data_IF_419977471908
#
_entry.id   IF_419977471908
#
_cell.length_a   1.000
_cell.length_b   1.000
_cell.length_c   1.000
_cell.angle_alpha   90.00
_cell.angle_beta   90.00
_cell.angle_gamma   90.00
#
_symmetry.space_group_name_H-M   'P 1'
#
loop_
_entity.id
_entity.type
_entity.pdbx_description
1 polymer ?
#
# COMPACT_ATOMS: atom_id res chain seq x y z
N UNK A 1 22.41 32.74 -11.29
CA UNK A 1 22.18 33.17 -9.28
C UNK A 1 21.71 31.87 -8.61
N UNK A 2 22.40 30.91 -7.51
CA UNK A 2 22.01 30.42 -6.71
C UNK A 2 21.36 31.34 -6.04
N UNK A 3 20.00 30.14 -5.70
CA UNK A 3 18.96 31.31 -4.71
C UNK A 3 19.97 31.47 -3.45
N UNK A 4 20.15 31.82 -2.79
CA UNK A 4 20.49 31.95 -0.95
C UNK A 4 19.13 31.01 -0.42
N UNK A 5 18.70 30.44 -0.58
CA UNK A 5 18.28 29.14 0.06
C UNK A 5 18.43 29.44 2.12
N UNK A 6 18.24 30.40 2.03
CA UNK A 6 18.47 29.99 4.32
C UNK A 6 17.48 29.05 4.90
N UNK A 7 18.25 28.14 5.18
CA UNK A 7 17.83 27.00 6.39
C UNK A 7 16.94 27.46 7.28
N UNK A 8 15.76 27.19 7.97
CA UNK A 8 14.54 27.94 8.70
C UNK A 8 15.00 28.03 9.91
N UNK A 9 15.81 28.81 10.72
CA UNK A 9 16.34 28.78 12.07
C UNK A 9 15.32 28.48 12.71
N UNK A 10 14.25 28.98 12.95
CA UNK A 10 13.19 28.64 14.14
C UNK A 10 12.42 26.98 14.33
N UNK A 11 13.33 25.97 13.14
CA UNK A 11 13.11 24.61 13.19
C UNK A 11 14.21 24.06 13.97
N UNK A 12 15.66 24.84 13.94
CA UNK A 12 16.60 24.21 14.53
C UNK A 12 16.46 23.25 15.96
N UNK A 13 15.70 24.45 16.80
CA UNK A 13 15.62 23.81 18.11
C UNK A 13 14.98 21.93 17.84
N UNK A 14 13.60 21.83 17.26
CA UNK A 14 13.51 20.46 17.40
C UNK A 14 13.85 19.93 16.42
N UNK A 15 15.06 20.24 15.56
CA UNK A 15 15.92 19.31 14.69
C UNK A 15 17.01 18.63 15.97
N UNK A 16 17.40 19.57 17.05
CA UNK A 16 18.09 18.89 18.00
C UNK A 16 17.39 17.97 19.29
N UNK A 17 16.14 17.99 19.65
CA UNK A 17 15.53 17.10 19.80
C UNK A 17 15.33 16.17 18.90
N UNK A 18 15.38 15.56 17.89
CA UNK A 18 14.69 14.68 17.05
C UNK A 18 16.37 13.07 17.17
N UNK A 19 15.65 12.32 17.72
CA UNK A 19 16.47 11.27 17.88
C UNK A 19 17.12 10.74 16.53
N UNK A 20 18.56 9.89 16.56
CA UNK A 20 18.77 9.09 15.27
C UNK A 20 18.62 8.39 15.22
N UNK A 21 17.20 7.61 15.15
CA UNK A 21 16.66 6.77 15.42
C UNK A 21 15.05 6.55 15.03
N UNK A 22 15.15 5.09 14.42
CA UNK A 22 13.03 4.91 13.27
C UNK A 22 12.41 5.80 13.97
N UNK A 23 10.97 5.96 13.51
CA UNK A 23 10.07 7.04 13.84
C UNK A 23 9.63 8.04 12.48
N UNK A 24 8.23 8.77 12.93
CA UNK A 24 7.25 9.20 11.87
C UNK A 24 7.70 10.95 12.72
N UNK A 25 7.79 11.78 12.10
CA UNK A 25 8.08 13.25 11.72
C UNK A 25 7.05 13.84 11.33
N UNK A 26 6.47 15.04 12.07
CA UNK A 26 5.77 15.72 11.55
C UNK A 26 5.66 17.19 11.46
N UNK A 27 5.60 17.72 10.87
CA UNK A 27 5.52 19.30 9.99
C UNK A 27 4.30 19.76 10.98
N UNK A 28 3.87 20.98 11.66
CA UNK A 28 2.76 21.28 11.80
C UNK A 28 2.80 23.00 11.60
N UNK A 29 1.70 23.19 11.15
CA UNK A 29 1.48 24.94 10.60
C UNK A 29 0.90 25.43 11.84
N UNK A 30 0.69 26.66 12.14
CA UNK A 30 -0.07 27.41 13.44
C UNK A 30 -1.39 27.01 13.78
N UNK A 31 -1.53 26.66 15.18
CA UNK A 31 -3.42 26.42 15.78
C UNK A 31 -3.50 25.32 14.75
N UNK A 32 -5.14 24.95 15.07
CA UNK A 32 -5.65 23.40 15.41
C UNK A 32 -5.60 23.06 13.76
N UNK A 33 -4.64 23.45 12.64
CA UNK A 33 -5.02 23.86 11.19
C UNK A 33 -4.63 21.96 11.24
N UNK A 34 -4.56 21.56 9.91
CA UNK A 34 -4.26 20.12 9.29
C UNK A 34 -2.82 20.18 9.86
N UNK A 35 -2.37 19.26 9.64
CA UNK A 35 -0.08 19.01 9.80
C UNK A 35 -0.58 19.40 7.93
N UNK A 36 0.74 19.72 7.84
CA UNK A 36 1.43 20.00 6.58
C UNK A 36 2.37 18.79 5.90
N UNK A 37 2.75 18.11 6.82
CA UNK A 37 3.74 16.66 6.46
C UNK A 37 3.74 15.85 7.44
N UNK A 38 3.27 14.76 6.85
CA UNK A 38 3.90 13.41 7.74
C UNK A 38 4.98 12.78 7.12
N UNK A 39 5.80 12.39 7.76
CA UNK A 39 7.11 11.31 6.94
C UNK A 39 7.16 10.37 8.23
N UNK A 40 8.10 9.45 6.85
CA UNK A 40 8.63 8.26 8.76
C UNK A 40 10.62 8.37 8.09
N UNK A 41 10.95 7.19 8.69
CA UNK A 41 12.32 7.32 8.53
C UNK A 41 13.14 6.27 9.14
N UNK A 42 13.88 5.75 8.92
CA UNK A 42 14.96 4.97 10.35
C UNK A 42 15.74 5.77 10.40
N UNK A 43 16.45 6.91 10.22
CA UNK A 43 17.25 7.96 11.04
C UNK A 43 16.08 9.47 11.21
N UNK A 44 15.67 9.56 12.15
CA UNK A 44 14.45 11.01 12.40
C UNK A 44 15.45 12.40 11.89
N UNK A 45 16.69 12.72 12.55
CA UNK A 45 17.14 13.46 12.32
C UNK A 45 18.24 13.75 11.43
N UNK A 46 18.35 12.70 10.74
CA UNK A 46 18.85 12.77 9.12
C UNK A 46 18.15 13.22 8.46
N UNK A 47 16.64 12.64 8.16
CA UNK A 47 15.71 12.65 6.98
C UNK A 47 15.25 14.34 7.53
N UNK A 48 14.90 14.80 8.54
CA UNK A 48 14.08 16.01 8.79
C UNK A 48 15.74 17.11 8.48
N UNK A 49 16.57 17.16 8.93
CA UNK A 49 17.65 18.19 7.93
C UNK A 49 17.64 17.95 6.75
N UNK A 50 17.72 16.77 5.74
CA UNK A 50 17.22 16.71 4.69
C UNK A 50 16.43 17.43 4.11
N UNK A 51 15.25 17.61 4.61
CA UNK A 51 13.98 18.49 4.37
C UNK A 51 14.25 20.07 4.79
N UNK A 52 15.13 20.01 5.58
CA UNK A 52 14.80 21.53 5.81
C UNK A 52 16.41 22.52 5.01
N UNK A 53 17.36 21.17 4.20
CA UNK A 53 18.04 21.84 3.25
C UNK A 53 17.85 21.78 1.80
N UNK A 54 16.15 21.33 1.83
CA UNK A 54 15.87 21.19 0.28
C UNK A 54 15.10 22.31 -0.04
N UNK A 55 15.42 23.18 -1.08
CA UNK A 55 14.72 23.93 -1.59
C UNK A 55 13.34 24.30 -2.30
N UNK A 56 13.20 22.95 -2.66
CA UNK A 56 11.84 23.05 -3.01
C UNK A 56 11.53 22.90 -2.50
N UNK A 57 11.52 22.40 -1.21
CA UNK A 57 10.45 22.55 -0.01
C UNK A 57 10.48 23.80 1.03
N UNK A 58 10.60 24.56 0.61
CA UNK A 58 10.73 26.33 1.01
C UNK A 58 9.78 26.73 1.36
N UNK A 59 8.24 26.44 0.28
CA UNK A 59 6.82 26.85 0.63
C UNK A 59 6.10 25.76 2.05
N UNK A 60 6.72 24.65 2.06
CA UNK A 60 6.08 23.67 3.21
C UNK A 60 7.16 24.57 4.55
N UNK A 61 8.26 24.57 4.24
CA UNK A 61 8.64 24.99 5.63
C UNK A 61 8.51 26.28 6.59
N UNK A 62 8.05 27.41 4.96
CA UNK A 62 8.01 29.06 5.80
C UNK A 62 6.98 28.83 6.27
N UNK A 63 5.07 27.75 6.54
CA UNK A 63 4.36 27.00 6.95
C UNK A 63 4.48 26.93 8.31
N UNK A 64 5.94 26.37 8.46
CA UNK A 64 6.37 25.05 9.40
C UNK A 64 6.20 26.31 10.54
N UNK A 65 5.70 25.56 12.04
CA UNK A 65 5.92 26.35 13.27
C UNK A 65 6.79 25.42 14.04
N UNK A 66 6.54 24.16 13.88
CA UNK A 66 7.37 23.50 14.77
C UNK A 66 7.35 22.57 14.06
N UNK A 67 8.09 21.22 14.70
CA UNK A 67 8.22 19.55 14.26
C UNK A 67 7.92 18.88 15.42
N UNK A 68 7.17 18.08 15.01
CA UNK A 68 7.12 16.62 15.96
C UNK A 68 7.51 15.35 16.18
N UNK A 69 8.00 14.71 16.86
CA UNK A 69 7.96 12.94 16.08
C UNK A 69 7.82 11.91 17.16
N UNK A 70 6.96 10.80 16.74
CA UNK A 70 6.80 9.80 17.48
C UNK A 70 7.90 8.32 16.90
N UNK A 71 9.08 8.17 17.90
CA UNK A 71 9.38 7.11 18.21
C UNK A 71 9.39 5.62 17.37
N UNK A 72 9.71 4.80 16.41
CA UNK A 72 8.93 3.72 16.45
C UNK A 72 10.32 2.39 16.67
N UNK A 73 10.24 1.07 17.25
CA UNK A 73 11.00 0.37 17.56
C UNK A 73 11.60 -0.04 16.21
N UNK A 74 11.22 0.25 15.17
CA UNK A 74 11.76 -0.04 13.29
C UNK A 74 10.98 0.23 12.38
N UNK A 75 11.74 0.18 10.70
CA UNK A 75 10.88 0.80 9.97
C UNK A 75 9.83 0.18 9.46
N UNK A 76 9.39 -1.01 10.26
CA UNK A 76 8.11 -1.42 9.65
C UNK A 76 7.15 -0.83 10.70
N UNK A 77 7.46 -0.67 12.02
CA UNK A 77 6.59 0.58 12.96
C UNK A 77 6.23 2.05 12.33
N UNK A 78 7.19 2.58 11.66
CA UNK A 78 7.80 3.83 11.02
C UNK A 78 6.52 3.96 9.76
N UNK A 79 6.88 2.47 9.04
CA UNK A 79 5.70 2.61 7.75
C UNK A 79 3.80 2.84 8.45
N UNK A 80 3.78 1.52 9.11
CA UNK A 80 2.50 1.48 9.39
C UNK A 80 1.76 2.79 10.57
N UNK A 81 2.61 3.26 11.13
CA UNK A 81 2.15 4.56 12.01
C UNK A 81 2.21 5.87 10.69
N UNK A 82 2.87 5.66 10.43
CA UNK A 82 2.90 6.61 8.74
C UNK A 82 1.72 6.55 8.19
N UNK A 83 1.39 5.14 7.44
CA UNK A 83 0.22 5.41 6.82
C UNK A 83 -1.15 5.57 7.61
N UNK A 84 -1.20 5.15 8.83
CA UNK A 84 -2.40 5.47 9.63
C UNK A 84 -2.41 6.95 10.26
N UNK A 85 -1.61 8.05 9.83
CA UNK A 85 -1.48 8.95 10.65
C UNK A 85 -1.66 9.97 9.57
N UNK A 86 -1.50 9.86 8.15
CA UNK A 86 -1.39 10.10 6.79
C UNK A 86 -3.55 10.24 6.46
N UNK A 87 -4.00 8.99 6.85
CA UNK A 87 -5.37 8.53 6.51
C UNK A 87 -6.20 9.44 7.68
N UNK A 88 -5.70 9.32 8.97
CA UNK A 88 -6.61 10.19 9.77
C UNK A 88 -6.63 11.42 9.63
N UNK A 89 -5.12 12.35 9.44
CA UNK A 89 -4.92 13.63 9.75
C UNK A 89 -4.90 14.45 8.55
N UNK A 90 -4.50 13.56 7.30
CA UNK A 90 -5.04 14.24 6.00
C UNK A 90 -3.89 15.33 5.45
N UNK A 91 -3.07 15.11 5.95
CA UNK A 91 -1.40 16.71 5.61
C UNK A 91 -1.87 17.54 4.51
N UNK A 92 -1.35 18.57 4.41
CA UNK A 92 -1.57 19.54 3.34
C UNK A 92 -0.51 18.95 1.85
N UNK A 93 0.41 18.19 2.17
CA UNK A 93 1.32 18.42 1.56
C UNK A 93 1.57 16.85 1.16
N UNK A 94 1.13 15.86 1.92
CA UNK A 94 0.93 14.80 1.47
C UNK A 94 -0.10 14.32 0.57
N UNK A 95 0.25 13.81 -0.80
CA UNK A 95 -0.67 13.61 -1.81
C UNK A 95 -1.42 11.73 -1.65
N UNK A 96 -0.26 11.09 -1.18
CA UNK A 96 -0.14 9.77 -1.40
C UNK A 96 -1.22 9.21 0.22
N UNK A 97 -1.22 7.86 -0.36
CA UNK A 97 -2.04 7.31 1.17
C UNK A 97 -3.75 7.64 1.71
N UNK A 98 -4.31 8.63 0.52
CA UNK A 98 -5.86 9.11 1.17
C UNK A 98 -6.16 7.57 1.16
N UNK A 99 -7.66 7.45 1.75
CA UNK A 99 -8.93 6.21 1.65
C UNK A 99 -9.32 6.42 0.38
N UNK A 100 -8.87 4.98 -0.18
CA UNK A 100 -9.42 4.75 -1.62
C UNK A 100 -10.80 4.32 -1.31
N UNK A 101 -11.96 4.68 -1.75
CA UNK A 101 -13.12 3.78 -1.65
C UNK A 101 -13.59 2.85 -2.55
N UNK A 102 -12.84 3.56 -4.30
CA UNK A 102 -12.97 2.90 -5.48
C UNK A 102 -11.98 1.62 -5.30
N UNK A 103 -11.34 0.67 -4.15
CA UNK A 103 -10.52 -0.17 -3.94
C UNK A 103 -10.75 -1.87 -4.80
N UNK A 104 -10.15 -2.11 -5.56
CA UNK A 104 -10.15 -3.80 -6.19
C UNK A 104 -9.68 -4.07 -6.60
N UNK A 105 -10.04 -5.28 -7.16
CA UNK A 105 -8.94 -6.24 -7.44
C UNK A 105 -9.71 -6.95 -8.98
N UNK A 106 -9.04 -7.94 -9.55
CA UNK A 106 -9.38 -8.89 -10.74
C UNK A 106 -10.15 -10.19 -9.73
N UNK A 107 -11.21 -11.13 -10.11
CA UNK A 107 -11.52 -11.85 -9.62
C UNK A 107 -11.85 -12.80 -11.01
N UNK A 108 -11.08 -14.09 -11.34
CA UNK A 108 -11.75 -15.13 -12.38
C UNK A 108 -13.12 -15.44 -11.92
N UNK A 109 -14.17 -15.19 -12.60
CA UNK A 109 -15.35 -16.50 -13.00
C UNK A 109 -15.16 -16.98 -14.43
N UNK A 110 -15.10 -18.28 -14.59
CA UNK A 110 -15.56 -19.25 -15.63
C UNK A 110 -13.97 -18.71 -16.55
N UNK A 111 -12.98 -18.45 -16.77
CA UNK A 111 -11.61 -18.08 -16.62
C UNK A 111 -11.82 -16.94 -17.17
N UNK A 112 -12.71 -16.20 -17.18
CA UNK A 112 -12.98 -14.35 -17.34
C UNK A 112 -13.09 -13.61 -16.19
N UNK A 113 -11.80 -12.77 -16.27
CA UNK A 113 -11.71 -11.15 -14.86
C UNK A 113 -12.62 -10.59 -15.18
N UNK A 114 -13.20 -10.51 -13.78
CA UNK A 114 -14.52 -9.84 -13.26
C UNK A 114 -13.58 -8.52 -12.20
N UNK A 115 -13.54 -7.70 -12.45
CA UNK A 115 -13.76 -6.49 -11.61
C UNK A 115 -14.36 -6.59 -10.27
N UNK A 116 -13.94 -6.67 -8.85
CA UNK A 116 -14.49 -7.16 -7.65
C UNK A 116 -14.28 -5.68 -6.81
N UNK A 117 -15.21 -5.14 -5.79
CA UNK A 117 -14.27 -3.89 -5.10
C UNK A 117 -14.68 -4.61 -3.29
N UNK A 118 -13.34 -3.76 -3.09
CA UNK A 118 -13.11 -4.16 -1.52
C UNK A 118 -14.10 -3.64 -0.99
N UNK A 119 -15.40 -2.90 -0.98
CA UNK A 119 -16.25 -2.13 -0.21
C UNK A 119 -17.43 -3.58 -0.42
N UNK A 120 -17.82 -4.41 -1.09
CA UNK A 120 -18.58 -5.22 -1.32
C UNK A 120 -18.19 -6.85 -1.33
N UNK A 121 -17.15 -7.21 -0.55
CA UNK A 121 -16.43 -8.47 -0.37
C UNK A 121 -15.03 -8.41 0.50
N UNK A 122 -15.07 -9.14 1.40
CA UNK A 122 -13.75 -9.34 2.08
C UNK A 122 -12.12 -9.78 1.37
N UNK A 123 -11.02 -8.41 1.38
CA UNK A 123 -10.51 -9.23 0.35
C UNK A 123 -9.15 -9.74 1.37
N UNK A 124 -9.30 -9.70 2.67
CA UNK A 124 -8.68 -10.09 3.29
C UNK A 124 -8.56 -12.17 3.88
N UNK A 125 -10.36 -12.39 3.26
CA UNK A 125 -11.12 -13.83 3.45
C UNK A 125 -11.11 -14.77 1.99
N UNK A 126 -11.12 -13.44 1.28
CA UNK A 126 -11.74 -14.20 -0.45
C UNK A 126 -10.41 -14.84 -0.95
N UNK A 127 -10.18 -16.23 -1.45
CA UNK A 127 -9.25 -16.17 -2.34
C UNK A 127 -9.26 -16.09 -3.46
N UNK A 128 -8.38 -16.19 -4.60
CA UNK A 128 -8.08 -15.88 -5.55
C UNK A 128 -8.62 -14.99 -6.37
N UNK A 129 -8.10 -13.57 -5.81
CA UNK A 129 -8.20 -12.26 -6.02
C UNK A 129 -6.83 -11.77 -6.60
N UNK A 130 -6.97 -11.24 -7.53
CA UNK A 130 -5.16 -10.46 -8.21
C UNK A 130 -5.80 -8.95 -7.89
N UNK A 131 -4.28 -8.11 -7.76
CA UNK A 131 -4.28 -6.96 -7.82
C UNK A 131 -3.50 -6.48 -6.81
N UNK A 132 -3.62 -5.41 -6.37
CA UNK A 132 -4.64 -4.44 -5.32
C UNK A 132 -4.76 -3.25 -7.28
N UNK A 133 -5.88 -2.70 -7.03
CA UNK A 133 -6.27 -1.47 -7.95
C UNK A 133 -6.75 -0.30 -7.39
N UNK A 134 -6.06 1.10 -8.07
CA UNK A 134 -7.11 2.31 -7.25
C UNK A 134 -8.51 1.94 -7.36
N UNK A 135 -8.85 1.62 -8.41
CA UNK A 135 -9.88 1.58 -9.55
C UNK A 135 -10.15 0.79 -10.24
N UNK A 136 -11.90 0.83 -10.73
CA UNK A 136 -12.13 0.42 -11.88
C UNK A 136 -11.17 0.30 -13.52
N UNK A 137 -11.25 1.74 -13.25
CA UNK A 137 -10.24 1.88 -14.43
C UNK A 137 -8.63 1.43 -14.79
N UNK A 138 -8.22 1.24 -13.27
CA UNK A 138 -6.79 0.99 -13.29
C UNK A 138 -6.91 -0.34 -13.46
N UNK A 139 -7.50 -1.41 -12.67
CA UNK A 139 -7.67 -2.72 -13.04
C UNK A 139 -7.94 -3.22 -14.74
N UNK A 140 -8.77 -2.39 -15.33
CA UNK A 140 -8.53 -2.77 -16.78
C UNK A 140 -7.42 -1.87 -17.54
N UNK A 141 -7.01 -1.34 -16.87
CA UNK A 141 -5.47 -0.98 -17.80
C UNK A 141 -4.69 -2.27 -17.82
N UNK A 142 -4.66 -2.16 -16.35
CA UNK A 142 -3.35 -3.41 -16.14
C UNK A 142 -3.93 -4.49 -16.71
N UNK A 143 -5.49 -5.03 -17.03
CA UNK A 143 -5.62 -6.06 -17.44
C UNK A 143 -5.15 -6.10 -19.02
N UNK A 144 -5.26 -4.48 -19.98
CA UNK A 144 -4.86 -4.44 -20.73
C UNK A 144 -3.60 -5.00 -21.07
N UNK A 145 -2.57 -4.41 -20.35
CA UNK A 145 -0.93 -3.85 -20.48
C UNK A 145 -0.61 -5.93 -20.37
N UNK A 146 -1.43 -6.74 -19.62
CA UNK A 146 -0.94 -8.07 -19.02
C UNK A 146 -1.73 -8.89 -20.76
N UNK A 147 -2.42 -8.65 -21.65
CA UNK A 147 -2.96 -8.28 -22.48
C UNK A 147 -1.51 -8.34 -23.87
N UNK A 148 -1.09 -7.33 -24.06
CA UNK A 148 -0.07 -7.11 -24.25
C UNK A 148 0.98 -8.29 -24.30
N UNK A 149 1.93 -8.04 -23.12
CA UNK A 149 2.86 -9.04 -22.66
C UNK A 149 2.89 -10.31 -23.03
N UNK A 150 1.54 -10.80 -22.62
CA UNK A 150 1.16 -12.60 -22.88
C UNK A 150 0.22 -12.70 -23.86
N UNK A 151 0.25 -11.99 -24.89
CA UNK A 151 -0.55 -12.25 -26.07
C UNK A 151 -2.19 -12.86 -26.12
N UNK A 152 -2.87 -12.18 -24.73
CA UNK A 152 -4.10 -12.95 -24.13
C UNK A 152 -4.84 -12.16 -25.48
N UNK A 153 -6.56 -12.58 -25.82
CA UNK A 153 -7.40 -11.95 -26.52
C UNK A 153 -8.14 -11.40 -25.84
N UNK A 154 -7.86 -9.88 -25.95
CA UNK A 154 -9.54 -9.29 -25.78
C UNK A 154 -10.97 -9.14 -25.62
N UNK A 155 -11.08 -10.35 -26.51
CA UNK A 155 -12.31 -10.68 -26.53
C UNK A 155 -12.85 -11.82 -25.60
N UNK A 156 -12.06 -12.45 -25.02
CA UNK A 156 -11.96 -13.50 -24.21
C UNK A 156 -12.05 -12.95 -23.24
N UNK A 157 -11.08 -11.81 -22.60
CA UNK A 157 -10.75 -11.18 -21.61
C UNK A 157 -12.43 -10.28 -21.04
N UNK A 158 -13.26 -10.27 -22.49
CA UNK A 158 -13.99 -9.36 -22.34
C UNK A 158 -13.69 -7.94 -22.19
N UNK A 159 -12.98 -7.38 -22.78
CA UNK A 159 -12.79 -5.76 -22.77
C UNK A 159 -12.69 -5.83 -24.41
N UNK A 160 -13.33 -6.33 -25.51
CA UNK A 160 -13.38 -6.24 -26.63
C UNK A 160 -15.00 -6.79 -27.08
N UNK A 161 -15.83 -6.61 -27.68
CA UNK A 161 -16.88 -7.35 -28.12
C UNK A 161 -16.18 -7.61 -29.46
N UNK A 162 -16.87 -9.30 -30.03
CA UNK A 162 -15.92 -9.89 -31.19
C UNK A 162 -17.58 -10.37 -31.52
N UNK A 163 -17.63 -10.53 -32.82
CA UNK A 163 -18.79 -11.59 -33.69
C UNK A 163 -17.94 -13.20 -33.08
N UNK A 164 -19.06 -13.80 -33.00
CA UNK A 164 -18.41 -15.07 -32.37
C UNK A 164 -17.97 -15.81 -33.67
N UNK A 165 -16.90 -16.54 -33.53
CA UNK A 165 -15.93 -17.52 -34.80
C UNK A 165 -15.10 -16.46 -35.38
N UNK A 166 -14.99 -15.09 -35.39
CA UNK A 166 -13.83 -14.14 -36.19
C UNK A 166 -12.81 -13.74 -35.29
N UNK A 167 -11.63 -13.70 -36.35
CA UNK A 167 -10.51 -13.05 -35.64
C UNK A 167 -10.48 -12.01 -34.96
N UNK A 168 -10.11 -11.51 -33.90
CA UNK A 168 -9.66 -10.33 -33.60
C UNK A 168 -8.47 -9.47 -33.70
N UNK A 169 -8.59 -8.02 -34.42
CA UNK A 169 -7.84 -7.35 -34.93
C UNK A 169 -6.42 -7.93 -34.61
N UNK A 170 -5.71 -8.24 -33.04
CA UNK A 170 -5.04 -8.50 -32.28
C UNK A 170 -4.12 -9.54 -33.08
N UNK A 171 -5.12 -10.62 -33.12
CA UNK A 171 -5.07 -12.38 -34.03
C UNK A 171 -4.67 -11.77 -35.12
N UNK A 172 -5.12 -11.38 -36.05
CA UNK A 172 -4.44 -10.81 -37.53
C UNK A 172 -2.96 -10.45 -37.29
N UNK A 173 -2.62 -9.39 -36.42
CA UNK A 173 -1.14 -8.69 -35.63
C UNK A 173 -0.38 -9.53 -35.16
N UNK A 174 -0.67 -10.92 -34.82
CA UNK A 174 -0.50 -11.64 -33.93
C UNK A 174 0.46 -11.59 -32.48
N UNK A 175 -0.62 -11.01 -32.25
CA UNK A 175 -0.48 -10.34 -30.87
C UNK A 175 -1.74 -10.95 -30.07
N UNK A 176 -2.63 -12.04 -30.42
CA UNK A 176 -3.36 -13.02 -30.08
C UNK A 176 -2.95 -14.13 -30.45
N UNK A 177 -3.22 -15.14 -29.22
CA UNK A 177 -3.12 -16.54 -29.80
C UNK A 177 -4.21 -17.41 -30.94
N UNK A 178 -5.20 -16.51 -30.67
CA UNK A 178 -6.70 -16.93 -31.19
C UNK A 178 -7.06 -17.83 -31.02
N UNK A 179 -7.81 -18.00 -29.51
CA UNK A 179 -8.57 -18.06 -29.09
C UNK A 179 -10.11 -17.59 -29.60
N UNK A 180 -10.26 -16.97 -29.99
CA UNK A 180 -11.13 -15.69 -30.74
C UNK A 180 -11.61 -16.72 -31.92
N UNK A 181 -11.23 -16.92 -32.34
CA UNK A 181 -11.57 -17.79 -34.26
C UNK A 181 -10.89 -19.00 -33.84
N UNK A 182 -10.52 -19.66 -33.00
CA UNK A 182 -10.63 -21.61 -32.50
C UNK A 182 -9.32 -22.22 -32.79
N UNK A 183 -7.84 -21.31 -32.98
CA UNK A 183 -6.96 -21.65 -32.78
C UNK A 183 -6.21 -21.87 -31.99
N UNK A 184 -6.38 -21.25 -30.88
CA UNK A 184 -6.62 -21.92 -29.09
C UNK A 184 -7.75 -22.25 -28.90
N UNK A 185 -7.28 -23.05 -27.60
CA UNK A 185 -8.87 -23.89 -27.12
C UNK A 185 -8.53 -22.16 -25.93
N UNK A 186 -10.76 -22.36 -25.55
CA UNK A 186 -10.53 -21.68 -24.26
C UNK A 186 -10.41 -22.14 -22.77
N UNK A 187 -9.92 -23.71 -22.70
CA UNK A 187 -8.81 -24.00 -21.61
C UNK A 187 -7.80 -23.36 -21.66
N UNK A 188 -6.75 -23.23 -22.84
CA UNK A 188 -5.01 -22.87 -22.90
C UNK A 188 -5.31 -21.19 -22.41
N UNK A 189 -6.30 -20.83 -23.38
CA UNK A 189 -6.12 -19.11 -23.02
C UNK A 189 -6.54 -19.17 -21.55
N UNK A 190 -7.39 -19.55 -20.75
CA UNK A 190 -7.50 -19.18 -19.46
C UNK A 190 -6.22 -19.95 -18.17
N UNK A 191 -5.32 -20.93 -18.71
CA UNK A 191 -4.15 -21.67 -18.05
C UNK A 191 -3.40 -20.13 -18.83
N UNK A 192 -2.68 -19.64 -19.74
CA UNK A 192 -2.41 -18.60 -19.74
C UNK A 192 -2.43 -17.22 -19.31
N UNK A 193 -3.85 -16.92 -18.71
CA UNK A 193 -4.38 -16.10 -18.17
C UNK A 193 -3.71 -15.71 -16.63
N UNK A 194 -3.65 -17.08 -16.37
CA UNK A 194 -3.63 -17.64 -14.77
C UNK A 194 -2.22 -17.94 -14.25
N UNK A 195 -1.37 -18.31 -15.39
CA UNK A 195 0.38 -17.99 -15.42
C UNK A 195 0.50 -16.64 -15.36
N UNK A 196 -0.10 -15.33 -15.80
CA UNK A 196 0.10 -14.10 -16.39
C UNK A 196 0.04 -13.54 -14.73
N UNK A 197 -1.23 -13.51 -13.71
CA UNK A 197 -1.68 -13.28 -12.78
C UNK A 197 -1.02 -13.32 -11.54
N UNK A 198 -0.21 -14.83 -11.97
CA UNK A 198 -0.34 -15.65 -10.33
C UNK A 198 0.85 -14.57 -10.05
N UNK A 199 1.80 -13.64 -9.91
CA UNK A 199 2.34 -12.34 -9.48
C UNK A 199 1.50 -11.11 -8.65
N UNK A 200 0.42 -11.83 -8.97
CA UNK A 200 -0.67 -10.62 -8.83
C UNK A 200 -2.05 -11.05 -7.78
N UNK A 201 -1.54 -12.31 -6.90
CA UNK A 201 -2.42 -13.02 -6.35
C UNK A 201 -2.10 -11.87 -4.76
N UNK A 202 -3.55 -12.16 -4.57
CA UNK A 202 -3.44 -11.24 -3.15
C UNK A 202 -3.70 -12.34 -2.25
N UNK A 203 -2.62 -12.61 -1.28
CA UNK A 203 -2.49 -13.92 -0.26
C UNK A 203 -3.46 -13.08 0.62
N UNK A 204 -4.27 -14.02 1.15
CA UNK A 204 -5.47 -14.10 2.16
C UNK A 204 -4.64 -14.20 3.31
N UNK A 205 -5.40 -13.40 4.77
CA UNK A 205 -4.92 -13.73 6.28
C UNK A 205 -4.48 -14.97 6.49
N UNK A 206 -3.41 -15.33 7.42
CA UNK A 206 -2.95 -16.52 7.08
C UNK A 206 -2.94 -17.10 8.79
N UNK A 207 -3.72 -16.02 9.18
CA UNK A 207 -4.05 -16.57 10.45
C UNK A 207 -5.40 -17.05 10.72
N UNK A 208 -6.06 -17.41 12.09
CA UNK A 208 -7.22 -17.47 12.61
C UNK A 208 -8.20 -16.14 12.92
N UNK A 209 -6.78 -15.58 13.52
CA UNK A 209 -7.06 -14.22 14.49
C UNK A 209 -5.97 -13.24 14.09
N UNK A 210 -5.94 -11.82 15.19
CA UNK A 210 -5.47 -10.80 15.08
C UNK A 210 -3.81 -11.81 15.53
N UNK A 211 -2.86 -10.72 15.03
CA UNK A 211 -1.53 -11.25 15.50
C UNK A 211 -0.81 -9.90 15.85
N UNK A 212 0.28 -9.91 16.57
CA UNK A 212 1.34 -9.07 16.86
C UNK A 212 2.56 -9.44 16.24
N UNK A 213 3.27 -8.19 15.23
CA UNK A 213 4.73 -8.26 14.84
C UNK A 213 5.50 -7.67 16.30
N UNK A 214 6.55 -8.60 16.82
CA UNK A 214 7.51 -7.88 17.25
C UNK A 214 8.68 -7.06 16.86
N UNK A 215 9.09 -5.75 17.01
CA UNK A 215 10.14 -5.00 16.64
C UNK A 215 10.68 -4.34 17.89
N UNK A 216 12.01 -4.42 17.74
CA UNK A 216 13.07 -3.77 18.59
C UNK A 216 14.21 -2.78 17.65
N UNK A 217 14.18 -1.81 18.77
CA UNK A 217 15.55 -1.04 18.51
C UNK A 217 15.88 -0.72 19.90
N UNK A 218 17.45 -1.10 20.26
CA UNK A 218 17.56 -0.25 21.55
C UNK A 218 16.92 -1.14 22.50
N UNK A 219 16.75 -0.42 23.31
CA UNK A 219 15.87 -0.73 24.52
C UNK A 219 13.91 -0.70 24.37
N UNK A 220 13.77 -0.03 23.03
CA UNK A 220 12.25 0.20 22.82
C UNK A 220 11.72 -1.01 21.77
N UNK A 221 10.95 -2.17 22.15
CA UNK A 221 10.34 -2.95 21.75
C UNK A 221 8.70 -2.86 21.38
N UNK A 222 8.67 -3.25 20.01
CA UNK A 222 7.01 -2.78 20.02
C UNK A 222 6.04 -4.25 19.49
N UNK A 223 5.05 -4.25 19.92
CA UNK A 223 3.90 -5.03 19.10
C UNK A 223 3.32 -4.40 18.33
N UNK A 224 3.17 -4.91 16.88
CA UNK A 224 2.47 -3.74 16.09
C UNK A 224 1.26 -5.56 15.63
N UNK A 225 0.50 -4.05 16.11
CA UNK A 225 -1.23 -5.58 16.11
C UNK A 225 -1.52 -5.32 14.63
N UNK A 226 -1.94 -6.54 14.05
CA UNK A 226 -2.64 -6.63 13.15
C UNK A 226 -3.53 -7.69 12.97
N UNK A 227 -4.91 -7.19 12.19
CA UNK A 227 -5.73 -8.48 11.92
C UNK A 227 -6.11 -8.35 10.43
N UNK A 228 -6.83 -9.25 9.59
CA UNK A 228 -6.89 -8.62 8.21
C UNK A 228 -6.03 -7.90 7.61
N UNK A 229 -4.71 -7.84 7.60
CA UNK A 229 -3.80 -7.19 7.25
C UNK A 229 -3.77 -5.30 7.23
N UNK A 230 -5.00 -5.40 8.18
CA UNK A 230 -5.07 -3.82 9.00
C UNK A 230 -4.46 -3.57 9.97
N UNK A 231 -3.60 -2.77 10.27
CA UNK A 231 -2.70 -2.17 11.59
C UNK A 231 -3.33 -1.39 12.63
N UNK A 232 -3.87 -2.10 13.68
CA UNK A 232 -4.60 -1.86 14.70
C UNK A 232 -4.26 -0.56 15.64
N UNK A 233 -2.49 -0.55 15.69
CA UNK A 233 -1.70 0.02 16.66
C UNK A 233 -0.81 -0.89 17.04
N UNK A 234 0.45 -0.09 17.49
CA UNK A 234 1.29 -0.69 18.62
C UNK A 234 1.32 -0.44 20.17
N UNK A 235 1.93 -1.75 20.60
CA UNK A 235 1.54 -1.74 22.12
C UNK A 235 2.85 -2.03 22.48
N UNK A 236 3.52 -1.83 23.75
CA UNK A 236 4.88 -2.26 24.76
C UNK A 236 4.70 -3.55 25.50
N UNK A 237 3.37 -3.65 25.72
CA UNK A 237 2.88 -5.10 26.37
C UNK A 237 1.46 -5.73 25.78
N UNK A 238 2.49 -7.44 25.82
CA UNK A 238 0.94 -8.10 25.79
C UNK A 238 -0.46 -7.87 25.92
N UNK A 239 -0.64 -7.51 27.12
CA UNK A 239 -1.87 -6.88 27.70
C UNK A 239 -2.52 -5.89 26.85
N UNK A 240 -1.74 -4.79 26.50
CA UNK A 240 -2.37 -3.54 25.04
C UNK A 240 -2.35 -4.76 24.15
N UNK A 241 -1.45 -5.00 23.60
CA UNK A 241 -1.93 -5.49 22.00
C UNK A 241 -3.12 -6.49 21.93
N UNK A 242 -3.37 -7.04 23.17
CA UNK A 242 -5.27 -7.46 23.20
C UNK A 242 -5.98 -6.84 23.27
N UNK A 243 -5.79 -5.59 23.94
CA UNK A 243 -6.94 -4.66 23.97
C UNK A 243 -7.10 -3.84 22.53
N UNK A 244 -5.72 -3.78 21.79
CA UNK A 244 -5.98 -2.99 19.94
C UNK A 244 -6.27 -4.63 19.38
N UNK A 245 -6.20 -5.23 19.50
CA UNK A 245 -6.73 -6.75 19.05
C UNK A 245 -8.21 -6.81 18.58
N UNK A 246 -8.84 -6.26 19.92
CA UNK A 246 -10.15 -6.12 20.08
C UNK A 246 -11.15 -5.33 19.16
N UNK A 247 -10.63 -4.38 18.36
CA UNK A 247 -10.70 -3.60 17.75
C UNK A 247 -11.25 -3.96 15.73
N UNK A 248 -12.56 -3.93 15.42
CA UNK A 248 -12.91 -4.31 14.37
C UNK A 248 -11.89 -3.90 13.22
N UNK A 249 -11.58 -5.05 12.41
CA UNK A 249 -10.63 -4.43 11.47
C UNK A 249 -11.14 -5.12 10.06
N UNK A 250 -11.45 -4.10 9.23
CA UNK A 250 -11.54 -4.51 7.63
C UNK A 250 -10.12 -4.79 7.06
N UNK A 251 -10.17 -5.30 5.46
CA UNK A 251 -9.07 -5.09 4.62
C UNK A 251 -8.24 -3.91 4.74
N UNK A 252 -6.99 -3.48 4.69
CA UNK A 252 -6.37 -2.18 3.78
C UNK A 252 -5.55 -2.29 3.55
N UNK A 253 -5.59 -1.62 2.00
CA UNK A 253 -4.32 -2.11 1.02
C UNK A 253 -2.78 -1.89 1.53
N UNK A 254 -2.83 -0.34 2.21
CA UNK A 254 -1.60 -0.19 2.88
C UNK A 254 -1.38 -0.95 3.83
N UNK A 255 -1.81 -1.19 4.75
CA UNK A 255 -1.38 -2.62 5.48
C UNK A 255 -0.60 -3.98 4.53
N UNK A 256 -1.71 -4.14 3.64
CA UNK A 256 -1.45 -5.53 2.83
C UNK A 256 -0.14 -5.19 2.38
N UNK A 257 -0.09 -3.91 1.68
CA UNK A 257 1.36 -3.82 0.69
C UNK A 257 2.66 -3.45 2.04
N UNK A 258 2.73 -3.19 3.17
CA UNK A 258 3.63 -2.92 4.02
C UNK A 258 3.64 -4.21 4.17
N UNK A 259 3.07 -5.11 4.94
CA UNK A 259 3.12 -6.42 5.99
C UNK A 259 2.90 -7.91 4.95
N UNK A 260 2.90 -7.82 3.89
CA UNK A 260 2.34 -8.92 2.64
C UNK A 260 4.21 -9.66 2.95
N UNK A 261 4.92 -8.95 2.62
CA UNK A 261 6.43 -9.90 2.72
C UNK A 261 6.67 -10.13 3.95
N UNK A 262 6.89 -9.08 4.83
CA UNK A 262 7.72 -9.30 6.39
C UNK A 262 6.70 -10.17 7.16
N UNK A 263 5.50 -10.51 7.18
CA UNK A 263 4.63 -11.33 7.70
C UNK A 263 4.80 -13.04 6.62
N UNK A 264 4.66 -13.17 5.35
CA UNK A 264 4.53 -14.28 4.73
C UNK A 264 6.02 -14.74 4.90
N UNK A 265 7.23 -13.62 4.81
CA UNK A 265 8.75 -14.94 4.93
C UNK A 265 9.41 -14.34 6.10
N UNK A 266 8.43 -14.66 7.34
CA UNK A 266 8.98 -14.28 8.45
C UNK A 266 10.05 -13.43 9.18
N UNK A 267 10.19 -12.51 8.95
CA UNK A 267 10.86 -11.67 8.95
C UNK A 267 11.44 -11.07 10.24
N UNK A 268 10.22 -10.96 11.06
CA UNK A 268 9.93 -10.58 12.28
C UNK A 268 8.98 -11.74 12.96
N UNK A 269 10.00 -11.89 14.49
CA UNK A 269 8.86 -12.61 14.89
C UNK A 269 7.34 -11.99 15.60
N UNK A 270 6.52 -13.62 15.49
CA UNK A 270 5.15 -13.34 15.27
C UNK A 270 4.46 -13.83 16.80
N UNK A 271 3.49 -13.14 17.23
CA UNK A 271 3.02 -13.28 18.13
C UNK A 271 1.03 -13.68 17.93
N UNK A 272 0.86 -15.12 18.10
CA UNK A 272 -0.77 -15.11 18.23
C UNK A 272 -1.63 -14.33 19.31
N UNK A 273 -2.55 -13.37 19.11
CA UNK A 273 -2.88 -13.24 19.82
C UNK A 273 -4.60 -13.52 20.59
#
# INVERSE_FOLDING_TARGET
PASLYASPEHLRANLQALPAAPGVYIFHAQGDSLPLYIGKSVNLRSRVLAHLRNPEEARMLRQATHISHIRTAGEIGALLLEAQLIKQQQPLYNQKLRRNRQLCALQLRDGRPEVVHARDMDFASTPGLYGLYSSRTAALQALHGLADVHALCLGALGLEKLPPGRACFRAMLQRCQGVCCGRETPAEHAQRLLAALENLQIATWPYPGPIALQERCDDLQQLHVVHHWCYLGSATSLPQARKLAKVAAGFDADGYKILCRPILTGQLPIVQL
#
